data_IF_262039146385
#
_entry.id   IF_262039146385
#
_cell.length_a   1.000
_cell.length_b   1.000
_cell.length_c   1.000
_cell.angle_alpha   90.00
_cell.angle_beta   90.00
_cell.angle_gamma   90.00
#
_symmetry.space_group_name_H-M   'P 1'
#
loop_
_entity.id
_entity.type
_entity.pdbx_description
1 polymer ?
#
# COMPACT_ATOMS: atom_id res chain seq x y z
N UNK A 1 -19.11 -4.56 -4.74
CA UNK A 1 -19.01 -3.71 -3.83
C UNK A 1 -18.97 -2.10 -3.73
N UNK A 2 -19.82 -1.51 -3.17
CA UNK A 2 -20.01 0.48 -3.27
C UNK A 2 -19.52 0.76 -2.52
N UNK A 3 -19.49 2.35 -2.57
CA UNK A 3 -18.57 3.00 -1.39
C UNK A 3 -19.21 2.75 0.27
N UNK A 4 -20.81 2.59 0.41
CA UNK A 4 -21.05 2.32 1.66
C UNK A 4 -20.71 0.93 2.20
N UNK A 5 -20.69 -0.11 1.41
CA UNK A 5 -20.33 -1.29 2.26
C UNK A 5 -18.83 -1.39 2.54
N UNK A 6 -17.74 -0.64 1.56
CA UNK A 6 -16.48 -0.87 1.61
C UNK A 6 -16.02 -0.59 2.95
N UNK A 7 -17.10 1.30 3.32
CA UNK A 7 -16.36 2.30 4.58
C UNK A 7 -17.18 0.83 5.98
N UNK A 8 -18.62 0.46 5.48
CA UNK A 8 -18.92 -1.12 6.34
C UNK A 8 -18.02 -1.90 6.83
N UNK A 9 -17.35 -2.38 5.59
CA UNK A 9 -16.16 -3.37 6.41
C UNK A 9 -14.97 -2.80 6.75
N UNK A 10 -14.60 -1.59 6.52
CA UNK A 10 -13.24 -0.98 6.88
C UNK A 10 -13.69 -1.12 8.02
N UNK A 11 -15.11 -0.56 9.13
CA UNK A 11 -15.24 -0.39 10.66
C UNK A 11 -15.64 -2.07 11.12
N UNK A 12 -16.20 -2.50 10.63
CA UNK A 12 -16.73 -3.80 10.86
C UNK A 12 -15.52 -4.96 11.47
N UNK A 13 -14.89 -5.21 9.99
CA UNK A 13 -13.83 -6.01 9.77
C UNK A 13 -12.39 -5.93 10.42
N UNK A 14 -11.97 -4.49 9.89
CA UNK A 14 -10.96 -3.79 9.67
C UNK A 14 -10.77 -2.99 11.02
N UNK A 15 -11.70 -2.88 12.07
CA UNK A 15 -11.85 -1.97 13.44
C UNK A 15 -11.01 -0.40 12.79
N UNK A 16 -11.67 0.14 11.54
CA UNK A 16 -11.36 1.96 11.19
C UNK A 16 -12.24 2.35 12.45
N UNK A 17 -11.76 3.39 12.56
CA UNK A 17 -12.87 4.32 13.49
C UNK A 17 -13.24 5.53 12.54
N UNK A 18 -14.73 5.60 12.93
CA UNK A 18 -14.92 6.91 12.41
C UNK A 18 -14.47 7.95 11.67
N UNK A 19 -12.98 8.49 13.41
CA UNK A 19 -11.89 9.44 13.05
C UNK A 19 -11.45 8.86 11.45
N UNK A 20 -11.13 7.70 11.20
CA UNK A 20 -10.34 6.99 10.54
C UNK A 20 -10.82 6.86 8.70
N UNK A 21 -12.21 6.89 8.25
CA UNK A 21 -13.39 7.25 7.75
C UNK A 21 -13.36 8.39 7.17
N UNK A 22 -13.47 9.84 7.97
CA UNK A 22 -13.31 10.90 8.55
C UNK A 22 -11.85 11.55 7.37
N UNK A 23 -10.98 10.99 8.00
CA UNK A 23 -9.54 10.93 6.76
C UNK A 23 -9.04 10.46 5.75
N UNK A 24 -9.76 9.51 5.56
CA UNK A 24 -10.10 8.62 4.26
C UNK A 24 -11.13 9.58 3.34
N UNK A 25 -12.01 9.68 3.64
CA UNK A 25 -12.71 10.94 2.75
C UNK A 25 -11.83 12.30 2.27
N UNK A 26 -11.34 13.05 3.64
CA UNK A 26 -10.86 13.49 3.05
C UNK A 26 -9.17 13.24 1.89
N UNK A 27 -8.77 12.06 2.00
CA UNK A 27 -7.86 11.72 1.04
C UNK A 27 -8.32 11.30 -0.17
N UNK A 28 -9.86 11.14 0.05
CA UNK A 28 -9.91 10.59 -1.49
C UNK A 28 -10.64 12.32 -2.42
N UNK A 29 -10.87 12.91 -1.68
CA UNK A 29 -11.13 14.33 -2.00
C UNK A 29 -10.09 14.91 -2.34
N UNK A 30 -8.92 15.02 -2.12
CA UNK A 30 -7.60 15.30 -2.35
C UNK A 30 -7.16 14.76 -3.66
N UNK A 31 -7.32 13.73 -3.89
CA UNK A 31 -7.17 12.47 -4.48
C UNK A 31 -7.62 12.99 -5.85
N UNK A 32 -8.68 12.88 -5.86
CA UNK A 32 -10.00 13.27 -7.29
C UNK A 32 -9.81 14.94 -7.77
N UNK A 33 -9.64 16.15 -6.33
CA UNK A 33 -9.11 17.46 -7.11
C UNK A 33 -7.50 17.13 -7.60
N UNK A 34 -6.70 16.55 -6.96
CA UNK A 34 -5.04 16.55 -7.96
C UNK A 34 -5.75 15.56 -8.87
N UNK A 35 -6.44 14.64 -9.49
CA UNK A 35 -6.39 13.80 -10.51
C UNK A 35 -7.09 14.74 -11.62
N UNK A 36 -7.53 16.23 -11.27
CA UNK A 36 -8.54 16.86 -12.39
C UNK A 36 -7.11 17.20 -13.51
N UNK A 37 -5.91 17.18 -12.59
CA UNK A 37 -4.83 17.76 -12.97
C UNK A 37 -3.57 17.38 -13.64
N UNK A 38 -3.52 15.73 -12.94
CA UNK A 38 -2.12 15.22 -12.96
C UNK A 38 -2.76 13.72 -12.49
N UNK A 39 -2.49 12.86 -13.58
CA UNK A 39 -3.39 11.29 -13.57
C UNK A 39 -2.63 10.78 -12.69
N UNK A 40 -2.80 10.30 -11.54
CA UNK A 40 -2.63 10.12 -10.15
C UNK A 40 -3.25 8.76 -10.20
N UNK A 41 -4.31 8.52 -10.68
CA UNK A 41 -5.13 6.98 -10.76
C UNK A 41 -5.94 6.95 -11.93
N UNK A 42 -6.55 6.29 -12.79
CA UNK A 42 -7.09 5.81 -13.88
C UNK A 42 -8.38 6.52 -13.45
N UNK A 43 -8.65 7.64 -15.09
CA UNK A 43 -10.18 7.70 -14.55
C UNK A 43 -11.69 6.66 -14.08
N UNK A 44 -11.25 5.27 -15.00
CA UNK A 44 -12.18 4.33 -15.05
C UNK A 44 -12.32 4.05 -13.37
N UNK A 45 -11.42 4.57 -12.37
CA UNK A 45 -11.24 4.22 -10.96
C UNK A 45 -12.32 5.10 -9.80
N UNK A 46 -12.02 6.22 -10.52
CA UNK A 46 -12.40 7.14 -9.72
C UNK A 46 -13.92 6.86 -9.40
N UNK A 47 -14.46 6.20 -9.73
CA UNK A 47 -15.81 5.65 -9.50
C UNK A 47 -15.80 4.49 -8.32
N UNK A 48 -14.83 4.20 -8.00
CA UNK A 48 -14.46 2.85 -7.72
C UNK A 48 -13.50 2.90 -6.34
N UNK A 49 -13.14 4.36 -5.71
CA UNK A 49 -11.97 4.65 -4.91
C UNK A 49 -12.54 3.75 -4.19
N UNK A 50 -13.27 3.69 -3.26
CA UNK A 50 -13.15 3.25 -1.56
C UNK A 50 -13.06 1.66 -1.86
N UNK A 51 -13.59 0.65 -3.06
CA UNK A 51 -13.46 -0.80 -2.84
C UNK A 51 -11.90 -0.70 -3.34
N UNK A 52 -11.76 0.18 -5.09
CA UNK A 52 -10.54 -0.70 -5.17
C UNK A 52 -9.14 -0.17 -4.99
N UNK A 53 -9.01 1.05 -4.31
CA UNK A 53 -7.97 1.37 -3.57
C UNK A 53 -7.83 1.38 -2.25
N UNK A 54 -9.05 2.24 -1.33
CA UNK A 54 -9.12 2.22 0.39
C UNK A 54 -9.27 0.72 0.63
N UNK A 55 -10.56 -0.09 0.44
CA UNK A 55 -10.46 -0.99 1.17
C UNK A 55 -9.20 -2.40 0.33
N UNK A 56 -8.82 -2.40 -1.04
CA UNK A 56 -7.76 -2.85 -1.41
C UNK A 56 -6.64 -2.61 -0.79
N UNK A 57 -6.33 -1.83 -0.26
CA UNK A 57 -5.05 -1.25 0.83
C UNK A 57 -5.15 -1.52 1.64
N UNK A 58 -6.60 -1.54 2.58
CA UNK A 58 -6.78 -1.95 3.81
C UNK A 58 -6.60 -3.19 4.33
N UNK A 59 -6.82 -4.26 3.72
CA UNK A 59 -7.19 -5.68 3.60
C UNK A 59 -5.73 -6.10 3.73
N UNK A 60 -4.87 -5.57 3.83
CA UNK A 60 -3.21 -5.68 4.14
C UNK A 60 -3.17 -5.77 5.58
N UNK A 61 -3.75 -5.36 6.56
CA UNK A 61 -3.72 -4.90 8.14
C UNK A 61 -3.56 -6.44 8.31
N UNK A 62 -4.47 -7.81 8.14
CA UNK A 62 -4.64 -9.26 8.14
C UNK A 62 -2.94 -9.80 7.99
N UNK A 63 -2.28 -9.12 7.70
CA UNK A 63 -1.26 -9.94 7.15
C UNK A 63 0.25 -9.35 8.45
N UNK A 64 0.04 -8.02 9.08
CA UNK A 64 0.91 -7.70 9.98
C UNK A 64 0.22 -7.20 11.28
N UNK A 65 0.91 -7.02 12.31
CA UNK A 65 0.47 -6.33 13.93
C UNK A 65 0.90 -4.73 13.77
N UNK A 66 0.51 -3.98 13.56
CA UNK A 66 0.69 -2.70 13.63
C UNK A 66 1.03 -2.18 15.16
N UNK A 67 0.80 -2.98 16.14
CA UNK A 67 0.45 -2.33 17.76
C UNK A 67 1.85 -2.41 18.29
N UNK A 68 2.91 -3.32 17.27
CA UNK A 68 4.23 -3.66 17.61
C UNK A 68 4.94 -2.73 17.27
N UNK A 69 6.02 -2.15 17.70
CA UNK A 69 7.18 -1.29 16.92
C UNK A 69 7.71 -2.36 15.84
N UNK A 70 7.62 -1.01 14.51
CA UNK A 70 8.54 -1.83 13.34
C UNK A 70 8.34 -0.40 12.52
N UNK A 71 8.76 -0.96 11.19
CA UNK A 71 8.69 -0.35 10.03
C UNK A 71 7.97 -0.94 8.71
N UNK A 72 7.04 -0.17 8.01
CA UNK A 72 6.32 -0.36 7.12
C UNK A 72 6.99 0.42 5.62
N UNK A 73 8.10 -0.46 4.48
CA UNK A 73 7.89 0.51 3.40
C UNK A 73 6.92 0.24 2.51
N UNK A 74 6.41 1.34 1.77
CA UNK A 74 5.60 1.13 0.61
C UNK A 74 6.25 1.46 -0.69
N UNK A 75 6.64 0.55 -1.50
CA UNK A 75 7.93 0.74 -2.73
C UNK A 75 6.64 1.37 -4.09
N UNK A 76 6.70 2.24 -5.07
CA UNK A 76 5.62 2.78 -5.66
C UNK A 76 4.49 3.24 -5.00
N UNK A 77 4.82 4.11 -4.02
CA UNK A 77 3.37 4.89 -3.42
C UNK A 77 2.70 5.50 -3.91
N UNK A 78 2.99 5.76 -5.26
CA UNK A 78 1.65 6.40 -6.38
C UNK A 78 1.17 7.32 -6.30
N UNK A 79 -0.18 7.04 -5.91
CA UNK A 79 -1.54 8.11 -5.26
C UNK A 79 -1.63 8.05 -3.65
N UNK A 80 -0.42 7.00 -3.00
CA UNK A 80 -0.59 6.66 -1.47
C UNK A 80 -1.08 5.51 -1.03
N UNK A 81 -1.09 4.56 -2.40
CA UNK A 81 -1.80 3.35 -2.04
C UNK A 81 -0.73 2.31 -2.14
N UNK A 82 -0.72 1.47 -1.12
CA UNK A 82 -1.39 1.15 0.30
C UNK A 82 -0.93 2.08 1.61
N UNK A 83 0.29 3.06 0.92
CA UNK A 83 1.02 3.35 2.18
C UNK A 83 -0.19 4.16 3.36
N UNK A 84 -0.45 5.18 2.56
CA UNK A 84 -1.54 6.02 3.28
C UNK A 84 -2.75 5.55 4.11
N UNK A 85 -3.41 4.68 3.51
CA UNK A 85 -4.31 3.99 3.98
C UNK A 85 -3.95 3.14 5.58
N UNK A 86 -2.80 2.47 5.46
CA UNK A 86 -2.12 2.42 6.29
C UNK A 86 -1.89 2.91 7.73
N UNK A 87 -0.99 4.18 6.79
CA UNK A 87 -0.53 5.12 8.05
C UNK A 87 -1.89 6.30 8.66
N UNK A 88 -3.10 6.05 7.92
CA UNK A 88 -4.43 6.92 8.16
C UNK A 88 -4.76 5.83 9.73
N UNK A 89 -4.57 3.97 9.31
CA UNK A 89 -4.84 3.27 10.58
C UNK A 89 -4.26 3.50 11.70
N UNK A 90 -2.68 3.48 11.81
CA UNK A 90 -1.64 3.43 12.30
C UNK A 90 -1.95 4.70 13.32
N UNK A 91 -2.09 4.13 14.93
CA UNK A 91 -2.05 5.08 15.93
C UNK A 91 -0.99 4.77 16.96
N UNK A 92 0.08 3.84 16.66
CA UNK A 92 1.20 3.58 17.01
C UNK A 92 2.03 4.15 16.95
N UNK A 93 2.82 5.17 17.87
CA UNK A 93 4.07 5.83 17.34
C UNK A 93 5.03 5.28 16.80
N UNK A 94 5.80 3.80 17.63
CA UNK A 94 6.69 3.08 17.31
C UNK A 94 6.57 2.78 16.29
N UNK A 95 5.14 2.51 15.24
CA UNK A 95 5.39 2.08 14.15
C UNK A 95 5.54 3.22 12.97
N UNK A 96 6.34 2.93 11.85
CA UNK A 96 6.83 4.21 10.99
C UNK A 96 6.15 3.55 9.61
N UNK A 97 5.65 4.62 8.51
CA UNK A 97 5.37 3.85 7.31
C UNK A 97 6.20 4.76 6.44
N UNK A 98 7.24 4.60 6.11
CA UNK A 98 7.96 5.06 4.71
C UNK A 98 7.43 5.11 3.16
N UNK A 99 7.58 5.66 2.77
CA UNK A 99 6.20 5.98 0.97
C UNK A 99 7.77 5.95 0.02
N UNK A 100 8.16 5.56 -0.75
CA UNK A 100 8.93 5.53 -2.06
C UNK A 100 8.19 5.66 -3.76
N UNK A 101 8.47 6.97 -3.73
CA UNK A 101 7.97 7.32 -4.99
C UNK A 101 8.64 8.27 -5.65
N UNK A 102 9.07 8.08 -6.98
CA UNK A 102 9.88 8.80 -8.07
C UNK A 102 9.15 9.69 -8.64
N UNK A 103 8.37 9.98 -8.86
CA UNK A 103 7.51 10.90 -9.56
C UNK A 103 7.38 11.75 -8.68
N UNK A 104 7.78 13.17 -9.33
CA UNK A 104 8.07 14.59 -7.97
C UNK A 104 6.83 15.17 -7.85
N UNK A 105 5.76 14.72 -9.10
CA UNK A 105 3.98 15.07 -9.18
C UNK A 105 3.45 14.29 -7.62
N UNK A 106 3.91 13.31 -8.01
CA UNK A 106 2.86 12.27 -7.02
C UNK A 106 3.79 12.81 -5.42
N UNK A 107 5.12 12.73 -5.71
CA UNK A 107 5.36 13.27 -4.03
C UNK A 107 5.21 14.10 -3.58
N UNK A 108 4.61 15.41 -4.30
CA UNK A 108 3.97 16.59 -4.14
C UNK A 108 3.00 16.65 -3.51
N UNK A 109 1.98 15.52 -4.02
CA UNK A 109 0.37 14.98 -3.69
C UNK A 109 0.63 14.53 -2.04
N UNK A 110 1.30 13.49 -2.29
CA UNK A 110 1.51 12.62 -0.97
C UNK A 110 2.30 13.41 -0.09
N UNK A 111 2.81 14.49 0.08
CA UNK A 111 2.98 15.39 1.26
C UNK A 111 1.93 16.58 1.63
N UNK A 112 1.25 16.69 0.80
CA UNK A 112 0.33 17.59 0.79
C UNK A 112 -1.01 17.08 1.53
N UNK A 113 -0.94 15.31 1.44
CA UNK A 113 -2.50 14.72 1.82
C UNK A 113 -1.35 14.38 3.72
N UNK A 114 -0.50 13.87 3.61
CA UNK A 114 0.28 13.73 4.54
C UNK A 114 0.33 15.35 5.73
N UNK A 115 0.67 15.96 5.68
CA UNK A 115 0.39 17.78 5.96
C UNK A 115 -1.14 17.85 6.88
N UNK A 116 -2.15 17.56 5.61
CA UNK A 116 -3.94 18.10 5.68
C UNK A 116 -3.85 16.51 6.96
N UNK A 117 -3.61 16.10 6.80
CA UNK A 117 -4.39 14.46 7.61
C UNK A 117 -3.12 14.95 8.72
N UNK A 118 -1.96 15.47 9.16
CA UNK A 118 -1.38 14.58 10.26
C UNK A 118 -1.02 13.75 10.39
N UNK A 119 -0.19 13.48 9.39
CA UNK A 119 0.36 11.85 9.26
C UNK A 119 1.79 11.62 9.71
N UNK A 120 2.54 10.89 10.41
CA UNK A 120 3.71 10.37 10.49
C UNK A 120 4.38 9.83 9.43
N UNK A 121 5.01 10.21 8.35
CA UNK A 121 5.34 9.33 7.33
C UNK A 121 6.14 10.01 7.18
N UNK A 122 7.13 9.10 6.43
CA UNK A 122 8.27 10.18 5.39
C UNK A 122 8.61 9.58 3.64
N UNK A 123 8.84 10.40 3.26
CA UNK A 123 8.52 10.49 1.72
C UNK A 123 9.49 10.33 0.82
N UNK A 124 10.37 9.50 0.20
CA UNK A 124 11.82 9.19 -0.59
C UNK A 124 11.61 9.02 -1.65
N UNK A 125 12.64 10.02 -2.49
CA UNK A 125 12.55 9.69 -3.94
C UNK A 125 12.83 7.70 -4.42
N UNK A 126 13.64 7.29 -4.04
CA UNK A 126 13.98 6.50 -4.72
C UNK A 126 14.19 4.98 -3.65
N UNK A 127 13.85 4.04 -3.97
CA UNK A 127 13.99 2.21 -2.95
C UNK A 127 15.48 2.57 -2.66
N UNK A 128 16.83 2.72 -3.77
CA UNK A 128 18.05 2.70 -3.61
C UNK A 128 18.61 4.29 -2.97
N UNK A 129 17.97 5.27 -2.80
CA UNK A 129 18.99 6.59 -2.26
C UNK A 129 19.74 6.04 -0.45
N UNK A 130 18.72 4.56 0.14
CA UNK A 130 19.13 4.52 1.46
C UNK A 130 19.39 3.20 1.49
N UNK A 131 19.66 2.54 2.76
CA UNK A 131 19.67 1.86 3.30
C UNK A 131 17.72 1.45 3.80
N UNK A 132 17.56 0.77 3.47
CA UNK A 132 15.99 0.35 3.91
C UNK A 132 15.94 -0.81 5.00
N UNK A 133 15.78 -0.35 6.41
CA UNK A 133 15.63 -0.96 7.23
C UNK A 133 14.10 -1.02 7.59
N UNK A 134 13.25 -1.80 6.75
CA UNK A 134 11.75 -2.13 6.70
C UNK A 134 11.74 -3.33 7.21
N UNK A 135 10.95 -3.74 8.02
CA UNK A 135 10.38 -5.41 8.68
C UNK A 135 9.39 -5.72 7.58
N UNK A 136 8.51 -4.51 6.70
CA UNK A 136 7.78 -5.30 5.77
C UNK A 136 7.33 -4.16 5.03
N UNK A 137 7.76 -4.46 3.74
CA UNK A 137 7.39 -4.26 2.45
C UNK A 137 6.47 -4.01 2.27
N UNK A 138 5.34 -3.39 1.71
CA UNK A 138 3.90 -3.43 0.87
C UNK A 138 4.38 -3.27 -0.70
N UNK A 139 3.48 -3.33 -1.56
CA UNK A 139 3.58 -2.88 -3.16
C UNK A 139 2.42 -3.40 -3.67
N UNK A 140 2.23 -2.10 -4.49
CA UNK A 140 1.25 -2.37 -5.70
C UNK A 140 1.13 -2.09 -7.00
N UNK A 141 0.91 -2.89 -7.77
CA UNK A 141 1.08 -2.10 -9.07
C UNK A 141 2.27 -1.83 -9.57
N UNK A 142 3.67 -2.22 -8.77
CA UNK A 142 5.18 -2.13 -8.65
C UNK A 142 5.90 -2.64 -10.33
N UNK A 143 5.95 -3.68 -9.89
CA UNK A 143 7.10 -4.55 -10.71
C UNK A 143 6.43 -5.87 -10.94
N UNK A 144 6.87 -6.57 -11.26
CA UNK A 144 6.89 -8.05 -11.56
C UNK A 144 7.48 -8.52 -10.37
N UNK A 145 7.14 -10.11 -10.40
CA UNK A 145 7.73 -10.31 -9.31
C UNK A 145 9.28 -10.98 -9.00
N UNK A 146 9.69 -11.11 -10.13
CA UNK A 146 11.35 -12.01 -10.49
C UNK A 146 12.12 -10.29 -10.16
N UNK A 147 11.70 -9.28 -10.48
CA UNK A 147 12.18 -7.78 -10.41
C UNK A 147 12.31 -7.69 -8.74
N UNK A 148 10.87 -7.71 -8.05
CA UNK A 148 10.42 -7.75 -6.75
C UNK A 148 11.20 -8.02 -6.18
N UNK A 149 11.67 -9.36 -5.87
CA UNK A 149 13.02 -10.63 -5.13
C UNK A 149 14.21 -10.22 -5.27
N UNK A 150 14.29 -9.58 -6.90
CA UNK A 150 15.69 -9.09 -6.84
C UNK A 150 15.94 -7.74 -6.50
N UNK A 151 14.93 -6.66 -6.24
CA UNK A 151 15.02 -5.70 -5.48
C UNK A 151 15.16 -6.18 -4.13
N UNK A 152 14.64 -6.51 -3.31
CA UNK A 152 14.33 -7.02 -2.23
C UNK A 152 16.02 -7.34 -1.55
N UNK A 153 16.72 -8.41 -2.39
CA UNK A 153 17.39 -8.90 -1.98
C UNK A 153 18.59 -7.34 -1.73
N UNK A 154 18.59 -7.12 -3.00
CA UNK A 154 19.13 -5.60 -2.83
C UNK A 154 19.27 -4.62 -2.20
N UNK A 155 18.29 -4.04 -1.86
CA UNK A 155 17.69 -3.08 -0.54
C UNK A 155 17.57 -3.30 0.57
N UNK A 156 17.41 -4.77 1.35
CA UNK A 156 17.09 -5.24 2.94
C UNK A 156 18.07 -6.33 2.64
N UNK A 157 18.55 -5.23 4.11
CA UNK A 157 20.06 -6.28 4.85
C UNK A 157 19.43 -7.11 5.79
N UNK A 158 17.97 -7.30 6.69
CA UNK A 158 17.19 -7.71 7.80
C UNK A 158 15.94 -8.69 7.33
N UNK A 159 16.15 -9.71 7.89
CA UNK A 159 14.26 -10.64 7.79
C UNK A 159 12.97 -9.93 7.50
N UNK A 160 12.89 -9.65 6.43
CA UNK A 160 11.35 -8.64 6.68
C UNK A 160 10.49 -10.21 5.73
N UNK A 161 9.29 -8.88 6.07
CA UNK A 161 7.86 -9.83 4.62
C UNK A 161 7.54 -8.77 3.93
N UNK A 162 7.56 -9.32 2.79
CA UNK A 162 7.11 -8.32 1.50
C UNK A 162 5.92 -8.93 1.17
N UNK A 163 4.48 -7.99 1.17
CA UNK A 163 3.60 -8.31 1.17
C UNK A 163 2.76 -7.14 -0.93
N UNK A 164 2.38 -8.36 -1.48
CA UNK A 164 2.23 -7.69 -2.77
C UNK A 164 0.32 -7.58 -3.14
N UNK A 165 -0.10 -6.63 -3.54
CA UNK A 165 -1.16 -6.82 -4.31
C UNK A 165 -0.87 -7.03 -5.82
N UNK A 166 -1.27 -8.01 -6.50
CA UNK A 166 -1.53 -8.46 -7.82
C UNK A 166 -2.58 -8.76 -8.49
N UNK A 167 -2.47 -8.09 -9.38
CA UNK A 167 -3.56 -8.76 -10.49
C UNK A 167 -4.35 -10.04 -11.27
N UNK A 168 -4.48 -10.21 -12.22
CA UNK A 168 -4.95 -11.53 -12.62
C UNK A 168 -3.67 -12.87 -13.10
N UNK A 169 -2.20 -11.93 -13.05
CA UNK A 169 -0.92 -12.75 -13.18
C UNK A 169 -0.36 -13.12 -12.75
N UNK A 170 -1.14 -13.04 -10.79
CA UNK A 170 0.01 -13.38 -9.78
C UNK A 170 0.34 -14.80 -10.09
N UNK A 171 -0.58 -16.05 -10.35
CA UNK A 171 -0.29 -16.93 -10.18
C UNK A 171 0.68 -17.58 -10.97
N UNK A 172 0.55 -16.80 -12.42
CA UNK A 172 1.36 -17.04 -13.22
C UNK A 172 3.00 -16.64 -12.98
N UNK A 173 3.32 -14.96 -12.55
CA UNK A 173 4.30 -14.98 -11.84
C UNK A 173 4.93 -15.68 -10.85
N UNK A 174 4.26 -16.52 -9.98
CA UNK A 174 4.60 -17.06 -9.10
C UNK A 174 5.30 -18.50 -9.44
N UNK A 175 4.64 -18.78 -10.84
CA UNK A 175 4.82 -19.98 -11.19
C UNK A 175 6.83 -19.91 -11.97
N UNK A 176 6.69 -18.64 -12.04
CA UNK A 176 7.78 -18.59 -12.81
C UNK A 176 9.09 -17.51 -12.20
N UNK A 177 8.68 -17.39 -10.96
CA UNK A 177 9.85 -16.75 -10.67
C UNK A 177 10.19 -17.90 -9.78
N UNK A 178 11.90 -17.78 -9.74
CA UNK A 178 13.08 -18.33 -9.01
C UNK A 178 13.23 -18.39 -7.49
N UNK A 179 12.06 -19.22 -6.84
CA UNK A 179 12.78 -18.37 -5.06
C UNK A 179 13.62 -19.24 -4.58
N UNK A 180 14.97 -18.65 -3.84
CA UNK A 180 15.49 -19.35 -2.82
C UNK A 180 15.20 -20.16 -1.82
N UNK A 181 15.59 -21.19 -0.93
CA UNK A 181 15.59 -21.99 -0.15
C UNK A 181 14.93 -20.94 1.20
N UNK A 182 15.56 -19.49 1.37
CA UNK A 182 15.37 -18.37 1.80
C UNK A 182 13.75 -17.56 2.09
N UNK A 183 12.88 -17.95 0.80
CA UNK A 183 12.33 -17.66 0.85
C UNK A 183 10.92 -18.39 1.12
N UNK A 184 9.85 -17.93 1.72
CA UNK A 184 8.52 -18.98 1.73
C UNK A 184 7.50 -17.88 1.33
N UNK A 185 6.14 -18.43 0.61
CA UNK A 185 5.33 -17.34 0.38
C UNK A 185 3.91 -18.41 0.39
N UNK A 186 2.73 -17.32 0.42
CA UNK A 186 1.43 -17.68 0.64
C UNK A 186 0.67 -16.77 -0.14
N UNK A 187 -0.43 -17.17 -0.66
CA UNK A 187 -1.10 -16.88 -1.58
C UNK A 187 -2.32 -16.42 -1.30
N UNK A 188 -3.45 -15.60 -1.39
CA UNK A 188 -4.61 -15.23 -1.07
C UNK A 188 -5.39 -14.79 -1.88
N UNK A 189 -6.71 -14.82 -1.95
CA UNK A 189 -7.45 -14.14 -2.86
C UNK A 189 -7.94 -12.57 -2.29
N UNK A 190 -7.57 -11.66 -3.16
CA UNK A 190 -8.29 -10.34 -2.43
C UNK A 190 -9.91 -10.26 -2.18
N UNK A 191 -10.12 -9.50 -1.35
CA UNK A 191 -11.49 -9.60 -1.25
C UNK A 191 -12.40 -8.67 -2.13
N UNK A 192 -11.22 -7.62 -2.85
CA UNK A 192 -12.42 -6.54 -3.44
C UNK A 192 -11.82 -7.09 -5.06
N UNK A 193 -11.53 -8.14 -5.01
CA UNK A 193 -11.72 -8.32 -6.87
C UNK A 193 -10.74 -9.67 -6.92
N UNK A 194 -12.28 -10.92 -7.57
CA UNK A 194 -12.13 -12.16 -7.65
C UNK A 194 -10.75 -12.55 -8.69
N UNK A 195 -10.35 -11.53 -9.38
CA UNK A 195 -8.98 -11.76 -10.40
C UNK A 195 -7.95 -11.91 -9.55
N UNK A 196 -7.96 -10.52 -8.42
CA UNK A 196 -6.59 -10.07 -7.96
C UNK A 196 -6.10 -10.46 -6.38
N UNK A 197 -5.16 -10.81 -6.18
CA UNK A 197 -4.19 -11.85 -5.26
C UNK A 197 -3.21 -11.29 -4.56
N UNK A 198 -3.17 -11.28 -3.14
CA UNK A 198 -2.07 -10.69 -1.94
C UNK A 198 -1.44 -12.05 -2.13
N UNK A 199 0.21 -11.83 -2.52
CA UNK A 199 1.30 -13.12 -2.05
C UNK A 199 2.01 -12.32 -0.88
N UNK A 200 2.00 -13.16 0.17
CA UNK A 200 2.88 -13.14 1.01
C UNK A 200 4.26 -13.63 1.39
#
# INVERSE_FOLDING_TARGET
MNEQEAKEFLIKDLKFTEKDIDKLDIFRNSLLEFNTKYNLISRSTEKSIWSRHILDSAQLLKHFNINHKGIIADFGSGAGFPGLVLAIYNKNPEFHVKLYEKSPVKRKFLKAVSEKLDLNIEIFKNIYDENINADIIVMRAFKKLDQIVKISRETLKKPHKIIILKGKNAQYEINNVSLDTNYSYKMENSITDADSKIIV
#
